data_IF_447415072072
#
_entry.id   IF_447415072072
#
_cell.length_a   1.000
_cell.length_b   1.000
_cell.length_c   1.000
_cell.angle_alpha   90.00
_cell.angle_beta   90.00
_cell.angle_gamma   90.00
#
_symmetry.space_group_name_H-M   'P 1'
#
loop_
_entity.id
_entity.type
_entity.pdbx_description
1 polymer ?
#
# COMPACT_ATOMS: atom_id res chain seq x y z
N UNK A 1 13.42 -0.82 3.84
CA UNK A 1 12.17 -1.10 4.11
C UNK A 1 11.58 -0.24 4.28
N UNK A 2 10.53 0.07 4.17
CA UNK A 2 9.45 1.31 3.60
C UNK A 2 8.73 1.14 5.59
N UNK A 3 8.80 2.57 5.68
CA UNK A 3 7.99 3.11 7.07
C UNK A 3 6.69 3.62 6.72
N UNK A 4 5.88 4.31 7.31
CA UNK A 4 4.56 5.08 7.67
C UNK A 4 5.05 6.28 7.21
N UNK A 5 5.85 7.13 7.60
CA UNK A 5 6.35 8.05 7.66
C UNK A 5 6.79 7.97 5.56
N UNK A 6 7.88 7.32 4.86
CA UNK A 6 7.84 7.05 3.69
C UNK A 6 6.37 7.19 2.92
N UNK A 7 6.03 6.30 3.23
CA UNK A 7 4.98 6.27 2.05
C UNK A 7 3.76 7.14 2.41
N UNK A 8 3.89 7.88 3.52
CA UNK A 8 2.68 9.22 3.38
C UNK A 8 3.86 9.86 2.70
N UNK A 9 5.27 10.28 2.11
CA UNK A 9 5.85 11.55 1.62
C UNK A 9 5.80 11.01 0.31
N UNK A 10 5.71 9.85 -0.37
CA UNK A 10 5.77 9.13 -1.30
C UNK A 10 4.18 9.73 -1.79
N UNK A 11 3.21 9.04 -0.85
CA UNK A 11 1.69 9.20 -1.77
C UNK A 11 1.71 11.01 -1.67
N UNK A 12 2.18 12.32 -1.15
CA UNK A 12 1.82 13.53 -1.01
C UNK A 12 2.43 13.98 -2.51
N UNK A 13 3.53 13.29 -3.05
CA UNK A 13 4.01 13.58 -3.96
C UNK A 13 2.98 13.41 -5.85
N UNK A 14 2.41 12.63 -5.40
CA UNK A 14 1.31 12.23 -6.66
C UNK A 14 -0.06 13.01 -5.79
N UNK A 15 -0.29 13.03 -4.87
CA UNK A 15 -1.62 13.42 -4.82
C UNK A 15 -1.50 14.98 -4.82
N UNK A 16 -0.60 15.36 -4.25
CA UNK A 16 -0.56 17.00 -4.04
C UNK A 16 -0.56 17.82 -5.82
N UNK A 17 -0.53 17.11 -6.81
CA UNK A 17 -0.70 18.09 -8.16
C UNK A 17 -1.13 17.34 -9.17
N UNK A 18 -1.88 16.14 -8.73
CA UNK A 18 -3.09 15.64 -9.09
C UNK A 18 -4.25 14.90 -8.45
N UNK A 19 -5.65 15.55 -10.15
CA UNK A 19 -7.04 15.14 -8.88
C UNK A 19 -7.40 13.84 -9.30
N UNK A 20 -6.56 13.32 -10.63
CA UNK A 20 -6.69 12.16 -11.15
C UNK A 20 -6.04 11.01 -9.87
N UNK A 21 -5.43 11.54 -9.38
CA UNK A 21 -4.42 10.65 -8.27
C UNK A 21 -5.40 10.30 -7.24
N UNK A 22 -5.72 11.62 -6.96
CA UNK A 22 -6.62 11.92 -5.30
C UNK A 22 -8.32 10.77 -5.53
N UNK A 23 -8.57 10.56 -6.57
CA UNK A 23 -9.68 9.81 -6.87
C UNK A 23 -8.87 8.58 -7.34
N UNK A 24 -8.03 8.17 -7.53
CA UNK A 24 -7.58 6.56 -8.02
C UNK A 24 -8.04 5.77 -6.79
N UNK A 25 -8.48 4.54 -7.33
CA UNK A 25 -8.46 3.60 -6.48
C UNK A 25 -6.93 2.78 -5.89
N UNK A 26 -6.79 2.51 -4.77
CA UNK A 26 -5.52 1.96 -4.18
C UNK A 26 -5.73 0.73 -4.35
N UNK A 27 -4.47 0.27 -4.94
CA UNK A 27 -4.41 -1.32 -5.25
C UNK A 27 -2.62 -1.59 -5.10
N UNK A 28 -2.87 -2.89 -4.74
CA UNK A 28 -1.15 -3.17 -4.77
C UNK A 28 -1.45 -3.90 -5.81
N UNK A 29 0.38 -3.90 -5.75
CA UNK A 29 0.74 -4.95 -7.26
C UNK A 29 1.82 -6.14 -6.89
N UNK A 30 1.31 -7.21 -7.30
CA UNK A 30 2.13 -8.32 -7.00
C UNK A 30 3.34 -8.34 -8.25
N UNK A 31 4.63 -8.96 -8.12
CA UNK A 31 6.02 -9.37 -8.56
C UNK A 31 5.25 -9.49 -10.04
N UNK A 32 4.10 -10.16 -10.23
CA UNK A 32 3.39 -11.03 -11.49
C UNK A 32 2.81 -9.74 -12.14
N UNK A 33 2.75 -8.51 -11.66
CA UNK A 33 1.35 -7.49 -12.26
C UNK A 33 0.33 -7.66 -12.16
N UNK A 34 -0.03 -8.49 -10.97
CA UNK A 34 -1.97 -8.59 -10.80
C UNK A 34 -1.69 -7.32 -10.09
N UNK A 35 -2.72 -7.13 -9.74
CA UNK A 35 -3.24 -5.82 -8.74
C UNK A 35 -4.54 -6.23 -8.20
N UNK A 36 -4.09 -5.61 -6.83
CA UNK A 36 -5.48 -6.43 -5.93
C UNK A 36 -5.93 -4.99 -5.14
N UNK A 37 -6.87 -5.38 -4.97
CA UNK A 37 -7.56 -3.65 -4.91
C UNK A 37 -7.31 -4.01 -3.09
N UNK A 38 -7.37 -2.66 -2.11
CA UNK A 38 -6.98 -2.44 -1.15
C UNK A 38 -8.32 -2.46 -0.33
N UNK A 39 -8.39 -3.41 1.10
CA UNK A 39 -9.71 -2.86 1.50
C UNK A 39 -9.57 -2.98 2.60
N UNK A 40 -8.66 -3.13 3.56
CA UNK A 40 -8.36 -2.27 4.95
C UNK A 40 -6.59 -1.95 4.98
N UNK A 41 -6.51 -1.03 5.82
CA UNK A 41 -5.27 -0.71 6.45
C UNK A 41 -5.34 -0.34 8.18
N UNK A 42 -4.67 -1.35 8.73
CA UNK A 42 -4.49 -1.58 10.65
C UNK A 42 -3.31 -0.98 10.89
N UNK A 43 -3.25 -0.60 11.87
CA UNK A 43 -1.92 -0.32 12.52
C UNK A 43 -2.27 -1.74 13.75
N UNK A 44 -1.35 -2.80 13.78
CA UNK A 44 -1.20 -4.02 14.34
C UNK A 44 0.02 -3.94 15.21
N UNK A 45 -0.10 -4.82 16.12
CA UNK A 45 1.11 -4.97 16.69
C UNK A 45 1.51 -6.60 16.67
N UNK A 46 2.83 -6.75 16.81
CA UNK A 46 3.50 -7.85 16.26
C UNK A 46 4.20 -8.25 17.39
N UNK A 47 3.69 -9.58 18.22
CA UNK A 47 3.88 -10.05 19.06
C UNK A 47 5.38 -11.42 18.63
N UNK A 48 6.11 -11.45 18.59
CA UNK A 48 7.37 -12.85 18.77
C UNK A 48 7.97 -13.08 19.94
N UNK A 49 7.75 -13.99 20.34
CA UNK A 49 8.08 -14.63 21.49
C UNK A 49 9.77 -14.49 21.41
N UNK A 50 10.07 -13.55 22.53
CA UNK A 50 11.93 -13.29 22.45
C UNK A 50 12.55 -12.72 21.63
N UNK A 51 11.14 -11.62 21.13
CA UNK A 51 11.54 -10.55 20.20
C UNK A 51 10.90 -8.85 20.79
N UNK A 52 11.46 -8.24 20.58
CA UNK A 52 10.75 -6.53 20.72
C UNK A 52 9.24 -6.53 20.20
N UNK A 53 8.36 -5.81 20.63
CA UNK A 53 7.27 -5.73 20.31
C UNK A 53 7.50 -4.79 19.22
N UNK A 54 6.82 -4.79 18.26
CA UNK A 54 6.71 -3.75 17.07
C UNK A 54 5.30 -3.65 16.60
N UNK A 55 4.94 -2.42 15.95
CA UNK A 55 3.83 -1.92 15.06
C UNK A 55 4.27 -2.18 13.81
N UNK A 56 2.93 -2.42 13.25
CA UNK A 56 2.92 -2.56 11.51
C UNK A 56 1.75 -2.17 11.19
N UNK A 57 2.28 -1.30 10.04
CA UNK A 57 1.02 -0.88 9.31
C UNK A 57 0.67 -1.90 8.14
N UNK A 58 -0.71 -2.66 8.23
CA UNK A 58 -1.05 -3.98 7.09
C UNK A 58 -1.89 -3.50 6.32
N UNK A 59 -1.56 -3.40 5.23
CA UNK A 59 -2.47 -3.54 4.17
C UNK A 59 -3.12 -4.61 3.92
N UNK A 60 -4.50 -4.99 3.97
CA UNK A 60 -5.29 -5.75 3.34
C UNK A 60 -5.67 -6.11 2.08
N UNK A 61 -5.78 -7.26 1.28
CA UNK A 61 -6.00 -7.12 -0.14
C UNK A 61 -7.41 -8.10 -0.10
N UNK A 62 -8.01 -7.42 -1.32
CA UNK A 62 -9.00 -8.59 -1.67
C UNK A 62 -8.82 -9.28 -2.70
N UNK A 63 -8.12 -10.89 -2.39
CA UNK A 63 -7.82 -11.87 -3.22
C UNK A 63 -8.54 -12.34 -4.33
N UNK A 64 -9.75 -12.41 -4.42
CA UNK A 64 -10.79 -12.76 -5.14
C UNK A 64 -10.68 -11.90 -6.62
N UNK A 65 -10.30 -10.77 -5.96
CA UNK A 65 -10.08 -10.21 -7.45
C UNK A 65 -9.27 -9.14 -7.51
N UNK A 66 -8.91 -9.36 -9.22
CA UNK A 66 -7.57 -9.18 -9.16
C UNK A 66 -7.49 -8.25 -10.84
N UNK A 67 -6.75 -7.31 -11.24
CA UNK A 67 -6.52 -7.16 -12.64
C UNK A 67 -5.02 -7.03 -13.25
N UNK A 68 -4.80 -6.68 -14.40
CA UNK A 68 -3.18 -6.70 -15.21
C UNK A 68 -3.12 -5.17 -15.03
N UNK A 69 -1.98 -4.43 -14.52
CA UNK A 69 -1.97 -2.84 -14.99
C UNK A 69 -0.55 -2.72 -15.30
N UNK A 70 -0.57 -1.64 -15.67
CA UNK A 70 0.70 -1.29 -16.67
C UNK A 70 1.21 0.25 -15.85
N UNK A 71 2.49 0.00 -15.46
CA UNK A 71 3.03 1.48 -14.78
C UNK A 71 2.86 2.81 -15.51
N UNK A 72 2.55 3.91 -15.06
CA UNK A 72 2.38 4.72 -15.69
C UNK A 72 3.23 5.87 -15.62
N UNK A 73 3.81 5.59 -14.36
CA UNK A 73 4.66 6.79 -13.84
C UNK A 73 5.19 6.41 -12.20
N UNK A 74 6.34 5.99 -12.32
CA UNK A 74 7.01 5.45 -10.97
C UNK A 74 7.55 6.62 -9.89
N UNK A 75 7.63 6.20 -8.70
CA UNK A 75 8.56 7.21 -7.90
C UNK A 75 10.15 7.03 -7.37
#
# INVERSE_FOLDING_TARGET
>A
MLKGKLLRQALDKFLKNSEVAKEARVQVCLPNGELYDVIGIDLMENKLIGHRESHRLVITIDRERWTMGKVMKKI
#
